data_IF_175992157340
#
_entry.id   IF_175992157340
#
_cell.length_a   1.000
_cell.length_b   1.000
_cell.length_c   1.000
_cell.angle_alpha   90.00
_cell.angle_beta   90.00
_cell.angle_gamma   90.00
#
_symmetry.space_group_name_H-M   'P 1'
#
loop_
_entity.id
_entity.type
_entity.pdbx_description
1 polymer ?
#
# COMPACT_ATOMS: atom_id res chain seq x y z
N UNK A 1 -1.17 23.74 -18.37
CA UNK A 1 -1.48 22.65 -17.58
C UNK A 1 -0.57 21.79 -16.94
N UNK A 2 -0.68 21.60 -15.66
CA UNK A 2 0.19 21.17 -15.03
C UNK A 2 -0.15 19.71 -15.28
N UNK A 3 1.96 19.50 -15.20
CA UNK A 3 1.88 17.90 -15.73
C UNK A 3 1.91 17.30 -13.94
N UNK A 4 1.52 15.72 -14.09
CA UNK A 4 1.60 14.99 -12.95
C UNK A 4 2.30 13.35 -13.50
N UNK A 5 2.72 12.38 -12.82
CA UNK A 5 2.88 11.25 -12.97
C UNK A 5 2.31 10.05 -12.47
N UNK A 6 1.73 9.14 -13.18
CA UNK A 6 1.04 8.22 -12.56
C UNK A 6 1.66 6.45 -12.93
N UNK A 7 2.37 5.93 -11.66
CA UNK A 7 4.02 5.22 -12.38
C UNK A 7 5.24 5.81 -13.36
N UNK A 8 5.50 5.16 -14.26
CA UNK A 8 6.31 5.82 -15.37
C UNK A 8 5.87 6.78 -16.57
N UNK A 9 4.56 6.80 -16.37
CA UNK A 9 3.90 7.80 -17.53
C UNK A 9 3.29 9.09 -16.83
N UNK A 10 3.84 9.92 -17.31
CA UNK A 10 3.43 11.94 -17.57
C UNK A 10 2.06 11.51 -18.39
N UNK A 11 1.17 12.48 -17.43
CA UNK A 11 0.14 13.14 -17.51
C UNK A 11 -0.74 14.80 -17.53
N UNK A 12 -1.37 15.22 -17.99
CA UNK A 12 -1.77 16.61 -18.45
C UNK A 12 -2.87 16.94 -17.05
N UNK A 13 -3.05 17.57 -16.20
CA UNK A 13 -4.63 17.78 -15.61
C UNK A 13 -5.01 18.69 -16.26
N UNK A 14 -6.58 18.67 -16.52
CA UNK A 14 -7.12 19.55 -17.04
C UNK A 14 -7.38 20.63 -15.93
N UNK A 15 -7.84 21.91 -15.96
CA UNK A 15 -8.13 22.81 -15.50
C UNK A 15 -9.26 24.28 -16.27
N UNK A 16 -8.98 24.94 -15.45
CA UNK A 16 -10.04 26.11 -16.25
C UNK A 16 -9.96 26.63 -17.57
N UNK A 17 -8.69 26.48 -18.53
CA UNK A 17 -8.02 27.06 -19.43
C UNK A 17 -8.21 26.23 -20.19
N UNK A 18 -8.34 24.90 -20.04
CA UNK A 18 -8.31 23.46 -20.51
C UNK A 18 -9.04 23.18 -19.83
N UNK A 19 -10.45 22.91 -19.83
CA UNK A 19 -11.87 21.63 -19.03
C UNK A 19 -11.51 20.64 -20.04
N UNK A 20 -11.99 19.65 -19.32
CA UNK A 20 -11.80 18.09 -19.73
C UNK A 20 -12.64 17.97 -21.17
N UNK A 21 -12.06 17.62 -22.45
CA UNK A 21 -12.94 17.41 -23.55
C UNK A 21 -14.42 16.64 -23.63
N UNK A 22 -13.93 15.50 -22.56
CA UNK A 22 -14.74 14.67 -22.87
C UNK A 22 -16.35 14.87 -21.64
N UNK A 23 -15.92 15.38 -20.57
CA UNK A 23 -17.43 15.83 -19.41
C UNK A 23 -17.44 17.33 -18.81
N UNK A 24 -16.16 17.98 -19.83
CA UNK A 24 -16.32 19.76 -19.85
C UNK A 24 -16.04 20.30 -18.79
N UNK A 25 -15.72 19.43 -17.35
CA UNK A 25 -14.92 20.02 -16.27
C UNK A 25 -13.86 20.35 -15.83
N UNK A 26 -13.51 20.95 -14.90
CA UNK A 26 -11.66 21.59 -14.64
C UNK A 26 -11.05 20.95 -13.92
N UNK A 27 -11.47 19.94 -13.45
CA UNK A 27 -11.05 18.86 -12.10
C UNK A 27 -11.05 17.37 -12.63
N UNK A 28 -9.87 16.89 -12.00
CA UNK A 28 -9.99 15.65 -11.66
C UNK A 28 -9.77 14.57 -12.69
N UNK A 29 -10.08 15.14 -14.39
CA UNK A 29 -9.85 14.35 -15.28
C UNK A 29 -8.22 15.12 -16.18
N UNK A 30 -7.54 14.41 -17.03
CA UNK A 30 -5.96 14.75 -17.38
C UNK A 30 -6.19 14.01 -18.52
N UNK A 31 -5.09 14.46 -19.48
CA UNK A 31 -5.02 13.66 -20.63
C UNK A 31 -3.35 13.00 -20.71
N UNK A 32 -2.83 12.48 -21.95
CA UNK A 32 -1.90 12.06 -21.79
C UNK A 32 -1.08 13.26 -22.59
N UNK A 33 0.17 12.94 -22.09
CA UNK A 33 1.38 13.98 -22.10
C UNK A 33 1.12 14.18 -24.10
N UNK A 34 1.21 13.35 -24.83
CA UNK A 34 1.29 13.37 -26.17
C UNK A 34 -0.46 13.81 -26.62
N UNK A 35 -1.00 14.57 -25.77
CA UNK A 35 -2.65 14.85 -25.87
C UNK A 35 -3.58 14.12 -26.63
N UNK A 36 -3.38 13.00 -27.21
CA UNK A 36 -4.16 12.31 -27.98
C UNK A 36 -4.81 11.30 -27.42
N UNK A 37 -5.42 11.23 -25.80
CA UNK A 37 -5.98 10.72 -25.02
C UNK A 37 -6.59 11.50 -24.10
N UNK A 38 -7.30 11.62 -23.74
CA UNK A 38 -8.00 12.26 -22.23
C UNK A 38 -8.84 10.64 -21.57
N UNK A 39 -8.73 11.47 -19.97
CA UNK A 39 -8.70 10.10 -18.76
C UNK A 39 -9.79 11.16 -18.51
N UNK A 40 -11.06 10.62 -18.22
CA UNK A 40 -12.28 10.88 -17.79
C UNK A 40 -12.83 10.60 -16.39
N UNK A 41 -12.76 11.24 -15.55
CA UNK A 41 -12.74 10.57 -14.32
C UNK A 41 -14.66 10.71 -14.02
N UNK A 42 -15.15 11.54 -14.31
CA UNK A 42 -17.13 11.87 -14.66
C UNK A 42 -17.81 10.81 -15.44
N UNK A 43 -17.31 10.33 -16.58
CA UNK A 43 -17.66 9.62 -17.87
C UNK A 43 -17.03 8.75 -17.98
N UNK A 44 -17.62 7.89 -16.96
CA UNK A 44 -16.58 6.02 -16.50
C UNK A 44 -17.82 5.22 -17.75
N UNK A 45 -16.56 4.86 -18.88
CA UNK A 45 -16.72 3.86 -19.55
C UNK A 45 -15.89 2.61 -18.94
N UNK A 46 -16.63 1.44 -18.38
CA UNK A 46 -15.99 0.29 -17.95
C UNK A 46 -15.19 -0.54 -19.28
N UNK A 47 -15.86 -0.47 -20.85
CA UNK A 47 -15.68 -0.68 -22.12
C UNK A 47 -13.99 -0.41 -22.30
N UNK A 48 -14.00 0.54 -22.02
CA UNK A 48 -12.45 1.64 -22.41
C UNK A 48 -10.97 1.10 -21.81
N UNK A 49 -10.36 0.94 -21.53
CA UNK A 49 -9.22 0.99 -20.77
C UNK A 49 -9.03 1.83 -19.74
N UNK A 50 -8.68 1.75 -18.67
CA UNK A 50 -8.94 2.95 -17.51
C UNK A 50 -7.24 3.00 -16.94
N UNK A 51 -6.98 4.48 -16.54
CA UNK A 51 -5.77 4.75 -15.34
C UNK A 51 -5.91 4.81 -14.41
N UNK A 52 -5.75 5.02 -13.85
CA UNK A 52 -6.57 5.76 -11.64
C UNK A 52 -7.71 5.66 -11.64
N UNK A 53 -8.69 4.67 -12.18
CA UNK A 53 -10.02 4.88 -11.92
C UNK A 53 -10.66 6.13 -13.14
N UNK A 54 -10.03 6.44 -13.95
CA UNK A 54 -10.67 7.46 -15.22
C UNK A 54 -10.33 6.53 -16.31
N UNK A 55 -11.61 6.61 -17.22
CA UNK A 55 -11.95 6.20 -18.56
C UNK A 55 -10.93 6.65 -19.61
N UNK A 56 -10.29 6.21 -20.12
CA UNK A 56 -9.53 6.46 -21.96
C UNK A 56 -10.44 6.86 -22.64
N UNK A 57 -10.70 8.02 -23.24
CA UNK A 57 -10.94 8.29 -24.83
C UNK A 57 -9.43 8.92 -25.85
N UNK A 58 -9.89 8.29 -26.84
CA UNK A 58 -9.51 9.03 -28.04
C UNK A 58 -9.87 10.25 -28.24
N UNK A 59 -9.13 11.54 -28.08
CA UNK A 59 -9.21 12.53 -28.86
C UNK A 59 -8.49 13.44 -29.99
N UNK A 60 -8.71 14.29 -30.99
CA UNK A 60 -8.52 14.58 -31.92
C UNK A 60 -7.33 15.64 -31.03
N UNK A 61 -6.34 15.70 -31.12
CA UNK A 61 -5.07 16.88 -30.33
C UNK A 61 -5.16 18.02 -30.81
N UNK A 62 -5.97 18.57 -32.15
CA UNK A 62 -6.09 19.26 -32.25
C UNK A 62 -6.35 20.31 -31.33
N UNK A 63 -7.24 20.50 -30.35
CA UNK A 63 -7.64 21.39 -29.59
C UNK A 63 -6.41 21.45 -28.33
N UNK A 64 -5.09 21.29 -28.30
CA UNK A 64 -4.29 21.35 -27.14
C UNK A 64 -2.97 22.16 -27.95
N UNK A 65 -3.51 22.53 -29.03
CA UNK A 65 -1.86 23.33 -29.57
C UNK A 65 -1.30 24.16 -29.11
N UNK A 66 -1.90 25.08 -27.82
CA UNK A 66 -1.39 26.13 -27.68
C UNK A 66 -1.22 26.58 -26.03
N UNK A 67 -1.14 25.32 -25.68
CA UNK A 67 -1.47 25.09 -24.35
C UNK A 67 -0.06 24.81 -22.98
N UNK A 68 0.24 26.38 -22.39
CA UNK A 68 1.46 26.10 -21.59
C UNK A 68 1.61 24.96 -20.71
N UNK A 69 2.42 23.97 -20.86
CA UNK A 69 2.26 22.79 -19.79
C UNK A 69 3.39 23.05 -18.89
N UNK A 70 3.27 23.31 -17.64
CA UNK A 70 3.74 23.56 -15.87
C UNK A 70 3.80 22.19 -15.69
N UNK A 71 5.08 21.81 -15.10
CA UNK A 71 4.82 20.81 -14.23
C UNK A 71 4.73 20.94 -13.03
N UNK A 72 3.71 20.06 -12.29
CA UNK A 72 3.34 19.88 -10.77
C UNK A 72 4.38 19.83 -10.31
N UNK A 73 4.80 20.30 -9.60
CA UNK A 73 6.29 20.09 -8.84
C UNK A 73 6.08 18.85 -7.34
N UNK A 74 6.76 17.84 -7.96
CA UNK A 74 6.71 16.88 -7.28
C UNK A 74 7.73 16.47 -6.13
N UNK A 75 7.71 16.19 -4.67
CA UNK A 75 8.35 16.41 -3.98
C UNK A 75 9.45 15.06 -3.91
N UNK A 76 10.84 15.50 -3.76
CA UNK A 76 11.67 14.41 -3.21
C UNK A 76 11.40 13.81 -1.97
N UNK A 77 11.31 12.21 -1.79
CA UNK A 77 11.29 11.82 -0.02
C UNK A 77 11.99 12.36 0.73
N UNK A 78 11.26 12.90 1.60
CA UNK A 78 12.08 13.55 2.91
C UNK A 78 13.05 13.00 3.90
N UNK A 79 14.22 13.03 4.57
CA UNK A 79 15.35 12.36 5.30
C UNK A 79 14.45 11.66 6.37
N UNK A 80 15.07 10.47 6.58
CA UNK A 80 14.05 9.42 7.39
C UNK A 80 13.71 9.84 9.34
N UNK A 81 15.06 10.60 9.32
CA UNK A 81 14.42 11.19 10.30
C UNK A 81 13.03 12.44 11.05
N UNK A 82 12.97 12.96 9.26
CA UNK A 82 11.87 13.84 9.42
C UNK A 82 10.77 12.84 9.43
N UNK A 83 10.87 11.61 8.20
CA UNK A 83 9.79 11.28 7.51
C UNK A 83 9.10 10.13 9.49
N UNK A 84 9.93 9.82 10.12
CA UNK A 84 9.67 9.46 11.53
C UNK A 84 9.13 10.20 12.33
N UNK A 85 9.40 11.45 12.67
CA UNK A 85 9.05 12.63 13.70
C UNK A 85 7.56 12.76 13.05
N UNK A 86 7.25 12.94 11.35
CA UNK A 86 5.64 13.28 11.11
C UNK A 86 5.32 11.78 10.80
N UNK A 87 5.74 10.93 10.77
CA UNK A 87 4.47 10.15 10.79
C UNK A 87 4.49 9.64 12.05
N UNK A 88 5.31 9.66 13.13
CA UNK A 88 4.67 9.75 14.84
C UNK A 88 3.59 10.54 15.19
N UNK A 89 3.77 12.07 14.38
CA UNK A 89 2.47 13.07 14.47
C UNK A 89 0.92 12.30 13.78
N UNK A 90 1.44 12.11 12.68
CA UNK A 90 0.22 11.33 12.15
C UNK A 90 -0.20 10.10 12.99
N UNK A 91 0.26 9.25 13.40
CA UNK A 91 0.14 7.97 14.24
C UNK A 91 -0.50 8.65 15.53
N UNK A 92 -0.05 9.15 16.40
CA UNK A 92 -0.73 10.08 17.55
C UNK A 92 -2.07 10.89 17.10
N UNK A 93 -1.88 11.50 16.25
CA UNK A 93 -3.39 12.34 16.21
C UNK A 93 -4.44 11.49 15.70
N UNK A 94 -4.34 10.13 14.66
CA UNK A 94 -5.61 9.61 14.14
C UNK A 94 -5.80 8.59 14.93
N UNK A 95 -4.67 7.49 15.66
CA UNK A 95 -4.98 6.81 16.40
C UNK A 95 -5.65 5.15 15.84
N UNK A 96 -5.99 4.04 16.14
CA UNK A 96 -6.79 3.30 15.78
C UNK A 96 -8.47 3.69 16.24
N UNK A 97 -9.05 3.42 15.10
CA UNK A 97 -10.59 3.03 15.82
C UNK A 97 -10.57 1.68 16.03
N UNK A 98 -12.35 1.50 16.39
CA UNK A 98 -12.73 0.22 16.89
C UNK A 98 -12.42 -0.69 16.44
N UNK A 99 -12.80 -0.72 15.49
CA UNK A 99 -13.00 -1.91 14.30
C UNK A 99 -11.69 -2.24 13.71
N UNK A 100 -10.65 -1.29 13.64
CA UNK A 100 -9.42 -1.68 13.26
C UNK A 100 -8.14 -2.15 14.08
N UNK A 101 -8.86 -1.78 15.46
CA UNK A 101 -7.80 -2.52 16.65
C UNK A 101 -8.59 -3.49 16.72
N UNK A 102 -10.21 -4.23 16.88
CA UNK A 102 -10.56 -5.24 16.74
C UNK A 102 -9.97 -6.31 15.67
N UNK A 103 -9.88 -5.62 14.61
CA UNK A 103 -9.27 -6.44 13.44
C UNK A 103 -8.12 -6.87 13.72
N UNK A 104 -6.87 -6.21 14.31
CA UNK A 104 -5.68 -5.93 14.48
C UNK A 104 -5.55 -7.54 15.88
N UNK A 105 -6.26 -7.44 16.88
CA UNK A 105 -6.42 -8.14 17.90
C UNK A 105 -6.94 -9.70 17.55
N UNK A 106 -8.15 -9.35 17.20
CA UNK A 106 -8.51 -10.76 16.89
C UNK A 106 -8.19 -11.51 15.66
N UNK A 107 -8.01 -10.80 14.82
CA UNK A 107 -7.75 -12.00 13.48
C UNK A 107 -6.59 -11.83 13.30
N UNK A 108 -5.64 -10.82 13.57
CA UNK A 108 -3.87 -10.55 13.45
C UNK A 108 -3.37 -11.16 14.66
N UNK A 109 -4.02 -11.38 15.83
CA UNK A 109 -3.16 -11.96 17.41
C UNK A 109 -2.10 -10.77 17.84
N UNK A 110 -2.63 -9.51 17.50
CA UNK A 110 -1.95 -8.88 18.61
C UNK A 110 -2.55 -8.21 19.57
N UNK A 111 -1.66 -7.60 20.61
CA UNK A 111 -2.18 -7.52 22.22
C UNK A 111 -2.02 -5.98 21.72
N UNK A 112 -3.09 -5.34 22.65
CA UNK A 112 -3.41 -3.90 22.60
C UNK A 112 -1.93 -2.90 22.40
N UNK A 113 -1.47 -3.49 23.78
CA UNK A 113 0.26 -2.88 23.63
C UNK A 113 1.04 -2.78 22.11
N UNK A 114 1.45 -4.05 21.88
CA UNK A 114 1.55 -4.91 20.81
C UNK A 114 1.37 -3.66 18.94
N UNK A 115 -0.09 -3.24 19.10
CA UNK A 115 -0.88 -2.46 18.26
C UNK A 115 0.23 -1.30 18.09
N UNK A 116 0.34 -0.60 19.49
CA UNK A 116 0.42 0.99 19.44
C UNK A 116 2.20 0.54 19.61
N UNK A 117 2.72 -0.19 20.37
CA UNK A 117 4.29 -0.05 19.86
C UNK A 117 4.81 -0.07 18.15
N UNK A 118 4.05 -1.17 17.74
CA UNK A 118 3.88 -1.04 15.87
C UNK A 118 3.75 0.18 14.78
N UNK A 119 2.62 1.04 16.44
CA UNK A 119 2.29 2.32 15.55
C UNK A 119 1.44 2.37 14.60
N UNK A 120 0.61 1.54 14.25
CA UNK A 120 -0.88 1.16 13.78
C UNK A 120 -1.63 2.46 13.60
N UNK A 121 -2.26 2.81 12.87
CA UNK A 121 -3.24 3.98 12.70
C UNK A 121 -4.37 3.43 11.96
N UNK A 122 -5.69 4.37 12.21
CA UNK A 122 -7.06 4.04 11.31
C UNK A 122 -7.09 5.46 10.22
N UNK A 123 -7.14 4.96 8.80
CA UNK A 123 -7.38 5.98 8.18
C UNK A 123 -9.08 6.17 7.60
N UNK A 124 -9.82 6.48 8.58
CA UNK A 124 -10.94 6.25 8.39
C UNK A 124 -11.39 8.00 7.90
N UNK A 125 -12.94 8.03 7.20
CA UNK A 125 -13.65 9.29 7.39
C UNK A 125 -13.64 10.27 8.68
N UNK A 126 -14.06 9.47 9.87
CA UNK A 126 -13.68 9.37 11.57
C UNK A 126 -12.59 10.64 11.58
N UNK A 127 -11.51 9.26 11.76
CA UNK A 127 -10.36 9.80 11.70
C UNK A 127 -9.39 10.98 11.45
N UNK A 128 -9.51 10.63 9.64
CA UNK A 128 -9.02 12.29 8.89
C UNK A 128 -9.70 13.69 9.20
N UNK A 129 -11.20 13.60 9.70
CA UNK A 129 -11.45 14.61 9.91
C UNK A 129 -11.18 15.32 11.50
N UNK A 130 -9.99 14.74 11.89
CA UNK A 130 -9.29 14.86 13.84
C UNK A 130 -8.27 15.73 13.05
N UNK A 131 -7.88 16.21 11.67
CA UNK A 131 -7.07 17.35 11.65
C UNK A 131 -7.65 18.56 11.00
N UNK A 132 -8.62 18.64 11.32
CA UNK A 132 -9.42 20.20 10.82
C UNK A 132 -9.76 20.71 12.03
N UNK A 133 -9.07 21.53 11.89
CA UNK A 133 -9.12 22.88 13.25
C UNK A 133 -10.21 23.30 13.74
N UNK A 134 -10.43 24.25 12.03
CA UNK A 134 -11.66 25.48 12.27
C UNK A 134 -11.99 25.58 10.88
N UNK A 135 -12.95 25.95 10.67
CA UNK A 135 -13.63 26.69 9.43
C UNK A 135 -13.79 28.10 9.71
N UNK A 136 -12.59 28.63 8.89
CA UNK A 136 -12.69 29.59 9.18
C UNK A 136 -13.20 30.40 8.06
N UNK A 137 -14.59 31.57 7.94
CA UNK A 137 -14.83 32.76 6.95
C UNK A 137 -13.98 33.57 6.69
N UNK A 138 -13.13 33.84 5.72
CA UNK A 138 -12.64 34.98 5.25
C UNK A 138 -13.37 35.26 3.81
N UNK A 139 -13.93 36.30 3.50
CA UNK A 139 -15.18 36.72 2.83
C UNK A 139 -16.44 36.04 2.74
N UNK A 140 -16.42 35.66 1.83
CA UNK A 140 -18.01 34.74 1.18
C UNK A 140 -17.39 33.11 1.20
N UNK A 141 -16.02 32.77 1.68
CA UNK A 141 -15.52 31.63 1.59
C UNK A 141 -15.16 31.31 2.69
N UNK A 142 -16.00 29.70 2.96
CA UNK A 142 -15.63 29.34 4.14
C UNK A 142 -13.79 28.19 4.16
N UNK A 143 -12.97 28.65 4.88
CA UNK A 143 -11.47 27.93 4.24
C UNK A 143 -11.37 26.97 5.56
N UNK A 144 -10.88 25.45 5.41
CA UNK A 144 -10.78 24.45 6.32
C UNK A 144 -9.27 24.72 6.62
N UNK A 145 -8.82 25.26 7.85
CA UNK A 145 -7.64 24.86 7.85
C UNK A 145 -7.05 23.32 9.07
N UNK A 146 -5.89 23.26 8.94
CA UNK A 146 -5.28 21.91 9.54
C UNK A 146 -4.65 22.24 10.34
N UNK A 147 -4.71 21.32 11.58
CA UNK A 147 -3.64 21.35 12.37
C UNK A 147 -1.91 21.22 12.34
N UNK A 148 -1.81 20.59 11.21
CA UNK A 148 -0.07 20.36 10.78
C UNK A 148 0.74 21.72 10.98
N UNK A 149 0.55 22.27 10.50
CA UNK A 149 1.69 23.51 11.01
C UNK A 149 1.74 23.81 12.30
N UNK A 150 0.86 24.01 13.45
CA UNK A 150 0.93 24.35 14.87
C UNK A 150 1.14 22.78 15.20
N UNK A 151 1.29 21.51 15.10
CA UNK A 151 1.47 20.63 15.47
C UNK A 151 2.98 20.29 15.34
N UNK A 152 3.88 20.62 13.71
CA UNK A 152 4.78 20.27 13.65
C UNK A 152 6.00 21.55 14.39
N UNK A 153 5.45 22.74 15.12
CA UNK A 153 6.09 23.66 15.49
C UNK A 153 6.31 23.24 16.91
N UNK A 154 4.99 22.83 17.74
CA UNK A 154 4.97 22.45 19.01
C UNK A 154 5.77 21.09 19.00
N UNK A 155 6.26 20.45 18.03
CA UNK A 155 7.07 19.40 18.45
C UNK A 155 8.63 19.66 17.64
N UNK A 156 9.08 20.93 17.72
CA UNK A 156 10.60 21.40 17.09
C UNK A 156 10.35 21.29 15.89
N UNK A 157 9.51 21.14 14.71
CA UNK A 157 9.56 20.55 13.55
C UNK A 157 9.41 22.03 12.65
N UNK A 158 10.00 22.11 11.17
CA UNK A 158 9.76 23.44 10.56
C UNK A 158 7.90 23.32 10.28
N UNK A 159 7.24 24.34 9.83
CA UNK A 159 5.72 23.91 9.36
C UNK A 159 5.95 23.59 7.72
N UNK A 160 7.11 23.51 7.37
CA UNK A 160 7.32 23.07 6.15
C UNK A 160 7.66 21.44 6.13
N UNK A 161 7.57 20.79 7.40
CA UNK A 161 7.95 19.61 7.83
C UNK A 161 7.09 18.38 6.80
N UNK A 162 5.67 18.59 6.23
CA UNK A 162 5.19 17.87 5.60
C UNK A 162 5.25 17.71 3.94
N UNK A 163 6.76 18.38 3.60
CA UNK A 163 7.09 18.58 2.41
C UNK A 163 7.94 16.89 1.83
N UNK A 164 7.54 16.40 0.98
CA UNK A 164 8.33 14.99 0.64
C UNK A 164 7.78 13.73 1.77
N UNK A 165 6.85 14.29 2.64
CA UNK A 165 6.49 13.04 3.42
C UNK A 165 4.72 12.35 2.31
N UNK A 166 4.86 11.29 2.33
CA UNK A 166 3.88 10.52 1.56
C UNK A 166 2.64 10.50 2.44
N UNK A 167 1.14 10.82 1.61
CA UNK A 167 0.19 10.95 2.20
C UNK A 167 -0.15 12.86 2.51
N UNK A 168 0.76 13.32 2.56
CA UNK A 168 0.73 14.62 2.98
C UNK A 168 1.04 15.36 0.95
N UNK A 169 -0.07 16.41 0.90
CA UNK A 169 0.06 17.36 -0.22
C UNK A 169 -0.38 19.07 0.25
N UNK A 170 -0.10 20.02 -0.47
CA UNK A 170 -0.34 20.97 0.10
C UNK A 170 -1.81 21.66 -1.01
N UNK A 171 -3.14 22.04 0.26
CA UNK A 171 -4.50 22.71 -0.31
C UNK A 171 -4.46 23.83 -0.94
N UNK A 172 -4.10 24.46 -1.93
CA UNK A 172 -4.18 25.80 -2.47
C UNK A 172 -5.02 26.26 -2.08
N UNK A 173 -6.42 25.79 -2.46
CA UNK A 173 -7.56 26.26 -1.78
C UNK A 173 -7.39 26.87 -1.00
N UNK A 174 -7.11 26.54 0.35
CA UNK A 174 -7.13 26.24 1.84
C UNK A 174 -5.84 27.02 2.11
N UNK A 175 -4.89 27.11 1.83
CA UNK A 175 -4.03 27.43 2.10
C UNK A 175 -2.96 26.66 3.15
N UNK A 176 -2.97 25.06 3.10
CA UNK A 176 -2.77 24.67 3.99
C UNK A 176 -2.44 23.46 3.80
N UNK A 177 -1.01 22.55 4.28
CA UNK A 177 -0.90 21.34 3.99
C UNK A 177 -2.13 19.88 4.70
N UNK A 178 -2.61 18.99 3.87
CA UNK A 178 -3.46 17.95 4.05
C UNK A 178 -3.26 16.73 3.86
N UNK A 179 -2.75 15.97 5.03
CA UNK A 179 -2.74 14.28 5.07
C UNK A 179 -4.38 13.87 4.74
N UNK A 180 -4.42 13.35 2.88
CA UNK A 180 -5.35 12.83 2.66
C UNK A 180 -4.74 11.46 1.92
N UNK A 181 -4.88 10.37 2.42
CA UNK A 181 -4.11 8.93 1.67
C UNK A 181 -5.51 8.95 0.28
N UNK A 182 -4.96 8.27 -0.53
CA UNK A 182 -6.19 7.91 -1.44
C UNK A 182 -6.92 6.48 -0.89
N UNK A 183 -6.95 5.86 0.14
CA UNK A 183 -7.55 4.47 0.15
C UNK A 183 -7.55 4.75 1.75
N UNK A 184 -9.05 4.21 2.44
CA UNK A 184 -9.10 3.64 3.55
C UNK A 184 -9.08 2.85 3.85
N UNK A 185 -8.41 2.52 5.18
CA UNK A 185 -8.28 1.68 5.86
C UNK A 185 -6.64 1.49 7.14
N UNK A 186 -6.19 0.38 7.34
CA UNK A 186 -5.47 0.37 8.36
C UNK A 186 -4.16 1.01 7.72
N UNK A 187 -3.53 1.74 8.28
CA UNK A 187 -2.11 1.89 8.43
C UNK A 187 -0.73 1.25 8.92
N UNK A 188 -0.05 1.01 7.90
CA UNK A 188 0.76 0.06 8.59
C UNK A 188 2.50 0.38 8.33
N UNK A 189 2.74 0.93 9.14
CA UNK A 189 4.24 1.65 9.16
C UNK A 189 5.39 0.83 8.46
N UNK A 190 5.95 1.19 7.61
CA UNK A 190 7.38 0.93 6.88
C UNK A 190 7.96 1.41 7.86
N UNK A 191 9.31 0.35 8.71
CA UNK A 191 10.52 0.65 9.37
C UNK A 191 11.84 0.53 8.54
N UNK A 192 13.00 1.10 8.87
CA UNK A 192 14.46 0.46 8.41
C UNK A 192 14.95 0.13 9.80
N UNK A 193 16.36 0.00 9.60
CA UNK A 193 17.41 -0.67 10.60
C UNK A 193 17.40 0.14 11.81
N UNK A 194 16.69 0.87 12.29
CA UNK A 194 16.83 1.87 13.16
C UNK A 194 15.23 1.68 13.94
N UNK A 195 14.41 1.31 13.27
CA UNK A 195 12.91 1.26 13.74
C UNK A 195 12.34 2.54 12.98
N UNK A 196 12.85 3.84 12.60
CA UNK A 196 12.46 4.55 12.12
C UNK A 196 11.32 4.32 11.26
N UNK A 197 10.55 5.07 11.45
CA UNK A 197 8.79 5.09 10.36
C UNK A 197 9.31 5.81 9.07
N UNK A 198 9.21 5.33 7.86
CA UNK A 198 10.12 5.73 6.66
C UNK A 198 8.66 5.84 5.80
N UNK A 199 7.82 5.26 6.17
CA UNK A 199 6.81 5.19 5.08
C UNK A 199 5.50 4.47 5.41
N UNK A 200 4.92 3.83 4.96
CA UNK A 200 3.77 2.89 4.86
C UNK A 200 3.27 2.38 3.52
N UNK A 201 2.46 1.02 4.27
CA UNK A 201 1.16 0.87 3.58
C UNK A 201 -0.30 1.18 4.17
N UNK A 202 -1.09 1.00 3.57
CA UNK A 202 -2.48 0.80 4.05
C UNK A 202 -3.43 -0.76 3.34
N UNK A 203 -3.74 -0.96 4.33
CA UNK A 203 -4.31 -2.10 4.06
C UNK A 203 -6.05 -1.68 3.80
N UNK A 204 -6.32 -1.89 2.81
CA UNK A 204 -7.66 -1.44 2.00
C UNK A 204 -8.95 -1.52 2.79
N UNK A 205 -9.86 -1.07 3.54
CA UNK A 205 -10.93 -1.44 4.19
C UNK A 205 -11.50 -2.34 3.03
N UNK A 206 -12.85 -3.22 3.37
CA UNK A 206 -13.11 -4.15 2.52
C UNK A 206 -14.53 -2.90 1.34
N UNK A 207 -15.31 -2.07 2.45
CA UNK A 207 -15.93 -1.38 1.63
C UNK A 207 -15.47 -0.25 0.68
N UNK A 208 -14.18 0.14 0.61
CA UNK A 208 -13.16 0.86 0.39
C UNK A 208 -12.61 -0.17 -1.29
N UNK A 209 -12.75 -1.31 -1.48
CA UNK A 209 -12.30 -2.16 -2.16
C UNK A 209 -13.15 -1.92 -3.11
N UNK A 210 -12.71 -2.15 -4.54
CA UNK A 210 -13.52 -2.34 -6.13
C UNK A 210 -12.73 -3.21 -6.71
N UNK A 211 -14.27 -3.85 -7.55
CA UNK A 211 -14.36 -4.94 -7.82
C UNK A 211 -14.98 -4.40 -9.41
N UNK A 212 -13.98 -5.40 -10.53
CA UNK A 212 -14.60 -5.70 -11.58
C UNK A 212 -14.66 -6.75 -12.08
N UNK A 213 -15.15 -6.80 -13.54
CA UNK A 213 -15.55 -8.59 -13.95
C UNK A 213 -14.69 -8.91 -15.29
N UNK A 214 -13.56 -9.48 -15.97
CA UNK A 214 -12.73 -9.61 -16.64
C UNK A 214 -13.44 -10.50 -17.61
N UNK A 215 -14.60 -10.37 -18.32
CA UNK A 215 -15.03 -11.17 -19.43
C UNK A 215 -14.50 -11.51 -20.00
N UNK A 216 -14.90 -12.87 -20.80
CA UNK A 216 -14.16 -13.88 -22.44
C UNK A 216 -13.73 -13.48 -23.27
N UNK A 217 -12.93 -13.23 -24.00
CA UNK A 217 -12.63 -12.65 -25.37
C UNK A 217 -14.06 -12.68 -26.38
N UNK A 218 -14.74 -14.11 -26.10
CA UNK A 218 -15.71 -13.78 -27.24
C UNK A 218 -16.77 -12.92 -26.85
N UNK A 219 -17.24 -12.26 -25.19
CA UNK A 219 -18.36 -12.07 -24.93
C UNK A 219 -17.77 -10.03 -24.68
N UNK A 220 -16.25 -10.05 -24.61
CA UNK A 220 -16.04 -8.67 -24.36
C UNK A 220 -16.76 -7.30 -25.10
N UNK A 221 -16.93 -7.25 -26.13
CA UNK A 221 -17.21 -6.28 -26.78
C UNK A 221 -19.18 -6.70 -27.15
N UNK A 222 -19.85 -7.62 -26.24
CA UNK A 222 -21.10 -7.89 -26.34
C UNK A 222 -21.96 -8.00 -24.96
N UNK A 223 -21.16 -8.24 -23.98
CA UNK A 223 -21.56 -7.67 -22.39
C UNK A 223 -20.33 -7.28 -21.22
N UNK A 224 -21.51 -6.51 -20.68
CA UNK A 224 -20.84 -5.79 -19.49
C UNK A 224 -21.23 -6.34 -18.27
N UNK A 225 -20.33 -6.31 -17.14
CA UNK A 225 -20.74 -7.06 -15.74
C UNK A 225 -20.51 -6.39 -14.80
N UNK A 226 -21.15 -5.97 -14.01
CA UNK A 226 -20.65 -5.03 -13.28
C UNK A 226 -21.06 -6.13 -11.67
N UNK A 227 -20.17 -5.50 -10.43
CA UNK A 227 -19.76 -6.51 -9.96
C UNK A 227 -19.76 -5.20 -8.66
N UNK A 228 -20.51 -5.90 -7.37
CA UNK A 228 -20.60 -5.24 -5.65
C UNK A 228 -20.20 -6.23 -5.13
N UNK A 229 -19.69 -6.08 -4.05
CA UNK A 229 -19.78 -7.45 -3.02
C UNK A 229 -20.03 -6.48 -2.04
N UNK A 230 -20.89 -7.43 -1.10
CA UNK A 230 -21.67 -7.32 0.32
C UNK A 230 -21.94 -8.43 0.97
N UNK A 231 -21.42 -8.51 2.20
CA UNK A 231 -21.69 -9.27 2.80
C UNK A 231 -21.05 -10.84 2.63
N UNK A 232 -19.62 -10.52 2.11
CA UNK A 232 -18.70 -11.77 1.59
C UNK A 232 -19.36 -12.51 0.41
N UNK A 233 -20.41 -11.45 -0.28
CA UNK A 233 -21.05 -12.10 -1.41
C UNK A 233 -20.72 -10.99 -2.74
N UNK A 234 -20.73 -11.33 -3.84
CA UNK A 234 -20.28 -10.96 -5.14
C UNK A 234 -21.92 -11.04 -5.90
N UNK A 235 -22.51 -9.75 -5.79
CA UNK A 235 -23.62 -8.94 -6.55
C UNK A 235 -23.19 -9.09 -7.80
N UNK A 236 -23.98 -9.63 -9.06
CA UNK A 236 -23.21 -9.07 -10.42
C UNK A 236 -24.71 -9.05 -11.22
N UNK A 237 -24.25 -7.63 -12.38
CA UNK A 237 -25.40 -7.99 -13.06
C UNK A 237 -24.29 -7.49 -14.73
N UNK A 238 -25.37 -8.46 -15.33
CA UNK A 238 -24.80 -8.36 -16.87
C UNK A 238 -25.64 -7.63 -17.95
N UNK A 239 -25.24 -6.53 -18.37
CA UNK A 239 -25.69 -6.27 -19.32
C UNK A 239 -25.21 -7.04 -21.36
N UNK A 240 -26.25 -6.58 -21.24
CA UNK A 240 -26.09 -6.89 -23.27
C UNK A 240 -25.89 -5.58 -24.10
N UNK A 241 -24.70 -5.38 -24.82
CA UNK A 241 -25.09 -4.12 -25.50
C UNK A 241 -25.62 -4.69 -26.71
N UNK A 242 -25.96 -3.52 -27.85
CA UNK A 242 -25.53 -1.85 -27.35
C UNK A 242 -27.05 -1.58 -26.36
N UNK A 243 -27.72 -2.37 -26.13
CA UNK A 243 -29.08 -1.41 -25.72
C UNK A 243 -28.82 -1.40 -24.58
N UNK A 244 -27.75 -1.81 -23.59
CA UNK A 244 -27.81 -2.02 -21.93
C UNK A 244 -28.68 -3.03 -21.33
N UNK A 245 -29.44 -3.71 -22.15
CA UNK A 245 -30.75 -4.56 -21.47
C UNK A 245 -29.50 -5.82 -20.24
N UNK A 246 -30.39 -6.05 -19.14
CA UNK A 246 -30.09 -6.58 -18.62
C UNK A 246 -30.31 -8.44 -18.46
N UNK A 247 -29.45 -8.89 -19.02
CA UNK A 247 -29.33 -10.14 -19.39
C UNK A 247 -29.35 -11.19 -18.19
N UNK A 248 -28.42 -10.86 -17.01
CA UNK A 248 -28.68 -11.93 -15.78
C UNK A 248 -28.47 -10.88 -15.00
N UNK A 249 -28.89 -11.12 -13.74
CA UNK A 249 -28.20 -10.79 -12.29
C UNK A 249 -28.62 -11.84 -11.24
N UNK A 250 -27.65 -11.77 -10.31
CA UNK A 250 -27.79 -13.09 -9.28
C UNK A 250 -26.38 -12.09 -8.28
N UNK A 251 -26.30 -13.56 -7.38
CA UNK A 251 -25.12 -13.69 -6.41
C UNK A 251 -24.29 -14.49 -5.95
N UNK A 252 -22.76 -14.72 -5.71
CA UNK A 252 -22.05 -15.84 -6.11
C UNK A 252 -21.43 -15.64 -5.02
N UNK A 253 -20.77 -16.52 -4.23
CA UNK A 253 -19.57 -16.70 -3.28
C UNK A 253 -18.20 -17.10 -4.94
N UNK A 254 -18.64 -17.56 -5.65
CA UNK A 254 -17.75 -17.43 -6.69
C UNK A 254 -16.68 -16.47 -7.26
N UNK A 255 -15.55 -16.39 -7.59
CA UNK A 255 -14.68 -15.69 -8.20
C UNK A 255 -14.81 -15.76 -9.99
N UNK A 256 -14.90 -17.08 -10.41
CA UNK A 256 -15.18 -17.19 -11.76
C UNK A 256 -16.75 -17.65 -11.92
N UNK A 257 -17.27 -17.19 -13.15
CA UNK A 257 -18.36 -17.72 -13.03
C UNK A 257 -18.52 -18.26 -14.91
N UNK A 258 -19.81 -19.18 -15.28
CA UNK A 258 -19.25 -19.47 -16.68
C UNK A 258 -21.45 -19.85 -17.12
N UNK A 259 -21.67 -19.07 -18.05
CA UNK A 259 -23.25 -19.67 -18.19
C UNK A 259 -23.32 -20.37 -19.77
N UNK A 260 -24.54 -21.09 -19.90
CA UNK A 260 -24.92 -21.98 -20.87
C UNK A 260 -24.33 -21.27 -22.55
N UNK A 261 -24.74 -20.13 -22.52
CA UNK A 261 -24.19 -19.61 -23.72
C UNK A 261 -23.05 -18.86 -24.06
N UNK A 262 -22.04 -19.59 -23.02
CA UNK A 262 -20.22 -19.69 -23.31
C UNK A 262 -20.04 -18.27 -22.68
N UNK A 263 -21.10 -17.69 -22.26
CA UNK A 263 -20.27 -16.50 -21.73
C UNK A 263 -19.43 -16.69 -20.27
N UNK A 264 -18.75 -16.17 -19.46
CA UNK A 264 -17.82 -16.56 -18.53
C UNK A 264 -17.09 -14.97 -18.10
N UNK A 265 -17.38 -15.18 -16.88
CA UNK A 265 -16.41 -13.80 -16.48
C UNK A 265 -15.56 -14.10 -15.16
N UNK A 266 -14.57 -13.47 -15.14
CA UNK A 266 -13.38 -13.28 -13.81
C UNK A 266 -13.88 -12.45 -12.69
N UNK A 267 -13.90 -12.32 -11.22
CA UNK A 267 -14.20 -11.32 -10.59
C UNK A 267 -12.67 -10.97 -10.24
N UNK A 268 -11.98 -9.79 -10.23
CA UNK A 268 -11.40 -9.26 -9.91
C UNK A 268 -11.62 -8.46 -8.99
N UNK A 269 -10.36 -8.10 -7.47
CA UNK A 269 -10.47 -7.23 -6.70
C UNK A 269 -9.64 -6.10 -6.91
N UNK A 270 -9.48 -4.72 -6.47
CA UNK A 270 -8.52 -4.03 -6.10
C UNK A 270 -7.49 -4.66 -5.39
N UNK A 271 -6.22 -3.74 -5.40
CA UNK A 271 -5.33 -4.15 -4.21
C UNK A 271 -5.44 -4.25 -3.05
N UNK A 272 -5.40 -5.23 -2.18
CA UNK A 272 -6.12 -5.47 -0.27
C UNK A 272 -4.70 -4.52 -0.22
N UNK A 273 -3.65 -4.03 -0.32
CA UNK A 273 -2.63 -3.16 -0.01
C UNK A 273 -2.21 -2.68 -0.76
N UNK A 274 -1.95 -1.26 0.15
CA UNK A 274 -1.38 0.06 -1.34
C UNK A 274 -0.50 0.69 -0.87
N UNK A 275 0.68 1.28 -1.52
CA UNK A 275 1.75 1.92 -0.48
C UNK A 275 0.91 3.55 -0.53
N UNK A 276 1.22 4.23 0.65
CA UNK A 276 0.73 5.39 0.92
C UNK A 276 1.56 6.59 0.01
N UNK A 277 0.50 7.56 -0.63
CA UNK A 277 1.00 7.80 -2.09
C UNK A 277 -0.30 9.55 -2.47
N UNK A 278 0.67 10.43 -2.17
CA UNK A 278 -0.15 11.54 -2.81
C UNK A 278 0.81 12.28 -4.10
N UNK A 279 1.43 11.12 -5.31
CA UNK A 279 2.79 12.02 -5.61
C UNK A 279 1.29 12.14 -7.17
N UNK A 280 0.32 12.15 -7.33
CA UNK A 280 -0.67 12.64 -8.42
C UNK A 280 -1.04 14.25 -8.02
N UNK A 281 -0.63 14.84 -6.51
CA UNK A 281 -1.20 15.65 -6.04
C UNK A 281 -0.34 16.82 -6.18
N UNK A 282 -0.89 18.06 -5.92
CA UNK A 282 0.56 18.97 -6.10
C UNK A 282 1.58 19.34 -4.65
N UNK A 283 2.55 19.38 -4.70
CA UNK A 283 3.73 19.03 -3.64
C UNK A 283 3.05 18.00 -2.91
N UNK A 284 2.73 16.77 -3.95
CA UNK A 284 2.83 15.63 -3.21
C UNK A 284 4.31 15.00 -3.45
N UNK A 285 3.47 13.59 -2.51
CA UNK A 285 5.27 12.41 -2.43
C UNK A 285 4.63 11.01 -2.86
N UNK A 286 5.77 10.21 -3.37
CA UNK A 286 4.98 8.62 -2.97
C UNK A 286 6.45 7.80 -2.13
N UNK A 287 5.60 7.09 -1.37
CA UNK A 287 6.36 6.54 -0.80
C UNK A 287 7.37 5.28 -1.15
N UNK A 288 8.66 5.34 -0.94
CA UNK A 288 9.54 4.57 -1.75
C UNK A 288 9.29 2.72 -1.40
N UNK A 289 9.02 1.81 -2.11
CA UNK A 289 9.15 0.67 -2.11
C UNK A 289 10.15 0.08 -1.29
N UNK A 290 10.53 -0.08 0.05
CA UNK A 290 11.98 -0.35 0.07
C UNK A 290 11.48 -1.30 1.51
N UNK A 291 12.53 -2.44 1.84
CA UNK A 291 12.07 -3.18 2.53
C UNK A 291 11.76 -2.84 3.92
N UNK A 292 10.76 -3.83 4.76
CA UNK A 292 10.67 -3.60 5.98
C UNK A 292 10.72 -4.41 7.00
N UNK A 293 11.42 -3.64 8.04
CA UNK A 293 12.44 -4.08 9.03
C UNK A 293 11.39 -4.26 10.21
N UNK A 294 10.73 -5.76 10.82
CA UNK A 294 9.76 -6.23 11.43
C UNK A 294 11.04 -6.55 12.50
N UNK A 295 10.86 -6.05 13.64
CA UNK A 295 11.64 -6.55 14.85
C UNK A 295 10.62 -6.96 15.70
N UNK A 296 11.24 -8.38 17.12
CA UNK A 296 10.59 -8.59 17.84
C UNK A 296 9.98 -7.77 18.97
N UNK A 297 9.54 -7.57 19.49
CA UNK A 297 8.76 -6.83 20.04
C UNK A 297 9.35 -6.03 21.27
N UNK A 298 10.08 -6.71 21.99
CA UNK A 298 11.48 -6.53 22.99
C UNK A 298 12.37 -5.72 22.47
N UNK A 299 12.64 -6.06 20.85
CA UNK A 299 13.84 -5.38 20.29
C UNK A 299 13.29 -4.07 19.64
N UNK A 300 11.69 -4.03 19.06
CA UNK A 300 11.13 -2.63 18.65
C UNK A 300 11.33 -1.55 19.78
N UNK A 301 11.17 -2.02 21.11
CA UNK A 301 10.62 -1.27 22.45
C UNK A 301 12.28 -0.59 22.97
N UNK A 302 13.63 -1.49 22.18
CA UNK A 302 14.91 -0.40 22.17
C UNK A 302 15.13 0.31 21.38
N UNK A 303 13.98 0.83 20.30
CA UNK A 303 14.20 1.91 19.58
C UNK A 303 14.63 3.32 19.93
N UNK A 304 15.37 3.99 20.05
CA UNK A 304 16.04 5.29 20.74
C UNK A 304 15.78 6.70 19.60
N UNK A 305 15.52 7.63 19.63
CA UNK A 305 15.83 8.74 18.91
C UNK A 305 16.81 9.61 19.22
N UNK A 306 17.30 10.41 18.83
CA UNK A 306 17.68 12.12 19.28
C UNK A 306 16.51 13.26 18.94
N UNK A 307 16.70 14.28 19.55
CA UNK A 307 15.81 15.24 19.36
C UNK A 307 15.47 15.89 17.84
N UNK A 308 16.32 15.68 17.61
CA UNK A 308 15.79 15.50 15.36
C UNK A 308 15.36 14.55 14.72
N UNK A 309 14.92 13.67 15.53
CA UNK A 309 14.66 11.86 14.88
C UNK A 309 15.66 10.93 14.27
N UNK A 310 16.90 11.29 14.73
CA UNK A 310 17.86 10.08 14.02
C UNK A 310 17.81 9.38 15.04
N UNK A 311 17.70 7.88 14.28
CA UNK A 311 17.92 6.62 15.21
C UNK A 311 19.43 6.45 15.79
N UNK A 312 19.34 6.35 17.43
CA UNK A 312 20.74 6.06 18.25
C UNK A 312 21.44 4.49 18.00
N UNK A 313 20.16 3.53 17.96
CA UNK A 313 20.72 1.77 18.15
C UNK A 313 20.04 1.85 16.75
N UNK A 314 21.15 0.74 16.17
CA UNK A 314 20.48 -0.05 14.93
C UNK A 314 20.37 -1.48 15.61
N UNK A 315 18.91 -1.84 15.34
CA UNK A 315 17.68 -2.69 16.04
C UNK A 315 18.61 -3.99 15.17
N UNK A 316 19.02 -4.10 14.30
CA UNK A 316 19.74 -5.20 13.69
C UNK A 316 20.31 -5.91 14.16
N UNK A 317 21.20 -5.05 15.01
CA UNK A 317 22.54 -5.60 16.01
C UNK A 317 22.48 -6.41 16.65
N UNK A 318 20.88 -6.15 17.41
CA UNK A 318 20.40 -6.78 18.27
C UNK A 318 19.55 -8.01 17.79
N UNK A 319 19.57 -8.41 16.63
CA UNK A 319 18.71 -9.64 16.27
C UNK A 319 20.08 -10.66 15.79
N UNK A 320 19.63 -12.24 15.80
CA UNK A 320 20.71 -13.10 15.37
C UNK A 320 20.33 -13.75 14.19
N UNK A 321 19.03 -13.76 13.93
CA UNK A 321 18.67 -14.48 12.93
C UNK A 321 17.89 -13.32 11.96
N UNK A 322 17.30 -14.01 10.74
CA UNK A 322 16.58 -12.93 9.54
C UNK A 322 15.83 -14.34 8.85
N UNK A 323 14.55 -13.90 8.63
CA UNK A 323 13.58 -14.53 8.41
C UNK A 323 13.35 -13.34 7.02
N UNK A 324 12.75 -13.76 5.67
CA UNK A 324 12.31 -12.63 4.24
C UNK A 324 11.08 -13.61 4.53
N UNK A 325 10.16 -12.77 4.26
CA UNK A 325 8.61 -12.63 3.75
C UNK A 325 7.98 -11.84 2.78
N UNK A 326 6.58 -12.35 2.57
CA UNK A 326 5.47 -11.28 1.93
C UNK A 326 5.50 -10.61 2.77
N UNK A 327 4.90 -9.26 2.33
CA UNK A 327 4.06 -8.56 3.02
C UNK A 327 4.39 -7.87 4.33
N UNK A 328 4.10 -6.32 4.88
CA UNK A 328 4.19 -5.62 6.08
C UNK A 328 4.16 -6.09 7.03
N UNK A 329 2.32 -6.54 7.27
CA UNK A 329 1.78 -6.94 8.08
C UNK A 329 2.08 -8.60 8.71
N UNK A 330 2.28 -8.80 7.63
CA UNK A 330 3.29 -10.61 7.68
C UNK A 330 4.20 -10.47 8.78
N UNK A 331 5.23 -9.54 7.97
CA UNK A 331 6.57 -9.40 8.86
C UNK A 331 6.36 -9.06 10.50
N UNK A 332 4.90 -8.34 10.74
CA UNK A 332 5.03 -7.74 11.88
C UNK A 332 4.44 -9.09 12.58
N UNK A 333 3.54 -9.61 12.47
CA UNK A 333 3.01 -10.58 13.12
C UNK A 333 4.30 -11.70 13.37
N UNK A 334 4.98 -12.16 12.38
CA UNK A 334 5.70 -13.36 11.97
C UNK A 334 6.86 -12.66 13.03
N UNK A 335 7.19 -11.48 13.79
CA UNK A 335 7.86 -10.75 14.61
C UNK A 335 7.89 -11.05 15.59
N UNK A 336 6.45 -10.71 15.80
CA UNK A 336 5.82 -10.99 17.59
C UNK A 336 5.42 -12.45 17.74
N UNK A 337 5.25 -13.63 16.83
CA UNK A 337 4.87 -14.87 17.34
C UNK A 337 5.93 -15.86 16.89
N UNK A 338 7.21 -15.41 17.14
CA UNK A 338 8.06 -16.49 16.64
C UNK A 338 8.93 -16.58 17.65
N UNK A 339 9.10 -15.18 18.67
CA UNK A 339 9.07 -15.41 20.04
C UNK A 339 8.24 -16.42 21.14
N UNK A 340 6.90 -16.61 20.57
CA UNK A 340 5.84 -17.70 21.28
C UNK A 340 6.01 -18.81 20.85
N UNK A 341 6.93 -19.96 20.26
CA UNK A 341 6.06 -20.43 19.42
C UNK A 341 7.31 -21.29 19.15
N UNK A 342 7.38 -22.63 18.21
CA UNK A 342 8.92 -23.78 18.15
C UNK A 342 9.54 -22.55 17.41
N UNK A 343 9.85 -22.00 17.21
CA UNK A 343 10.89 -20.86 15.92
C UNK A 343 12.02 -20.00 17.12
N UNK A 344 11.34 -19.75 18.56
CA UNK A 344 11.77 -19.08 19.45
C UNK A 344 13.52 -19.83 19.86
N UNK A 345 14.20 -20.95 19.54
CA UNK A 345 15.66 -21.24 19.03
C UNK A 345 16.32 -20.95 18.31
N UNK A 346 15.36 -19.75 17.12
CA UNK A 346 16.18 -19.18 16.34
C UNK A 346 16.62 -17.59 16.85
N UNK A 347 16.31 -17.47 18.09
CA UNK A 347 16.39 -15.93 18.75
C UNK A 347 15.79 -15.13 18.47
N UNK A 348 16.39 -13.83 19.06
CA UNK A 348 16.03 -12.48 18.43
C UNK A 348 16.26 -12.59 16.94
N UNK A 349 14.57 -12.41 16.06
CA UNK A 349 14.82 -12.59 15.16
C UNK A 349 14.04 -11.51 14.10
N UNK A 350 14.46 -11.20 13.59
CA UNK A 350 14.39 -10.08 12.49
C UNK A 350 13.87 -10.15 11.12
N UNK A 351 12.37 -9.72 10.86
CA UNK A 351 11.75 -10.39 10.10
C UNK A 351 11.88 -9.13 8.50
N UNK A 352 12.47 -9.31 7.33
CA UNK A 352 12.98 -8.28 6.38
C UNK A 352 11.33 -9.15 5.94
N UNK A 353 10.41 -8.21 5.30
CA UNK A 353 9.20 -8.11 3.99
C UNK A 353 9.23 -7.16 3.36
N UNK A 354 9.00 -7.48 2.47
CA UNK A 354 8.58 -6.92 0.83
C UNK A 354 7.35 -6.56 0.27
N UNK A 355 6.94 -5.48 -0.42
CA UNK A 355 5.46 -5.22 -0.56
C UNK A 355 4.67 -6.71 -1.42
N UNK A 356 5.98 -7.38 -2.40
CA UNK A 356 5.86 -8.78 -3.10
C UNK A 356 7.29 -9.49 -3.86
N UNK A 357 7.06 -10.78 -4.04
CA UNK A 357 8.10 -11.32 -4.57
C UNK A 357 9.26 -11.03 -6.00
N UNK A 358 8.34 -9.78 -6.19
CA UNK A 358 8.90 -9.06 -7.39
C UNK A 358 10.30 -8.25 -6.88
N UNK A 359 10.17 -7.77 -5.87
CA UNK A 359 10.96 -6.63 -4.95
C UNK A 359 12.07 -7.35 -4.77
N UNK A 360 12.29 -8.79 -4.96
CA UNK A 360 13.46 -9.44 -3.96
C UNK A 360 14.99 -9.23 -4.28
N UNK A 361 14.99 -8.40 -5.42
CA UNK A 361 16.22 -7.43 -5.40
C UNK A 361 16.91 -6.59 -4.34
N UNK A 362 15.97 -6.05 -4.00
CA UNK A 362 16.07 -5.05 -2.63
C UNK A 362 16.35 -5.60 -1.78
N UNK A 363 15.46 -6.77 -1.16
CA UNK A 363 16.19 -7.50 -0.12
C UNK A 363 17.12 -8.36 0.40
N UNK A 364 18.01 -8.67 -1.07
CA UNK A 364 18.84 -9.40 -1.11
C UNK A 364 20.56 -7.75 -1.50
N UNK A 365 19.81 -6.97 -1.56
CA UNK A 365 20.59 -5.52 -1.08
C UNK A 365 20.45 -5.26 0.26
N UNK A 366 19.55 -5.12 1.20
CA UNK A 366 19.70 -5.02 2.18
C UNK A 366 20.30 -6.19 2.88
N UNK A 367 19.66 -7.29 2.56
CA UNK A 367 21.00 -8.59 3.55
C UNK A 367 22.02 -8.54 3.05
N UNK A 368 22.91 -7.96 2.00
CA UNK A 368 23.87 -7.88 1.85
C UNK A 368 24.86 -6.76 2.54
N UNK A 369 24.16 -5.44 2.64
CA UNK A 369 24.70 -4.18 3.39
C UNK A 369 23.96 -4.03 4.43
N UNK A 370 23.45 -3.93 5.18
CA UNK A 370 22.49 -4.01 6.07
C UNK A 370 22.01 -4.94 7.17
N UNK A 371 22.45 -5.99 6.83
CA UNK A 371 22.75 -7.14 8.23
C UNK A 371 24.19 -8.00 7.38
N UNK A 372 24.52 -8.90 8.82
CA UNK A 372 25.69 -9.89 9.16
C UNK A 372 24.99 -10.93 9.18
N UNK A 373 23.84 -11.36 9.19
CA UNK A 373 23.50 -12.67 9.27
C UNK A 373 24.51 -14.31 8.84
N UNK A 374 24.09 -15.30 9.50
CA UNK A 374 24.93 -16.59 8.78
C UNK A 374 23.96 -17.41 8.29
N UNK A 375 22.73 -16.68 9.35
CA UNK A 375 21.66 -17.85 9.06
C UNK A 375 20.70 -16.93 8.16
N UNK A 376 19.84 -17.29 7.12
CA UNK A 376 19.01 -16.84 6.78
C UNK A 376 18.14 -17.62 6.28
N UNK A 377 16.49 -17.13 6.66
CA UNK A 377 15.02 -18.60 6.41
C UNK A 377 14.29 -17.64 5.51
N UNK A 378 14.05 -18.09 4.42
CA UNK A 378 12.92 -17.68 3.52
C UNK A 378 11.84 -18.56 3.43
N UNK A 379 10.81 -17.50 4.07
CA UNK A 379 9.45 -17.73 4.16
C UNK A 379 8.32 -17.13 3.28
N UNK A 380 8.24 -17.69 2.07
CA UNK A 380 7.24 -17.16 1.13
C UNK A 380 6.19 -17.66 1.12
N UNK A 381 5.19 -17.47 0.52
CA UNK A 381 3.71 -18.26 0.83
C UNK A 381 3.62 -19.93 0.34
N UNK A 382 2.87 -20.74 1.31
CA UNK A 382 2.78 -22.34 0.92
C UNK A 382 2.62 -22.37 -1.11
N UNK A 383 1.77 -21.68 -1.72
CA UNK A 383 2.26 -21.80 -3.18
C UNK A 383 2.75 -21.69 -3.95
N UNK A 384 4.60 -21.82 -3.38
CA UNK A 384 5.32 -21.18 -3.87
C UNK A 384 5.63 -22.67 -4.54
N UNK A 385 5.51 -23.82 -4.43
CA UNK A 385 5.62 -25.62 -4.69
C UNK A 385 4.48 -25.70 -5.91
N UNK A 386 3.38 -24.40 -6.35
CA UNK A 386 2.35 -24.56 -7.38
C UNK A 386 2.66 -23.49 -8.25
N UNK A 387 3.23 -22.42 -7.89
CA UNK A 387 3.38 -21.24 -8.71
C UNK A 387 5.00 -20.90 -9.34
N UNK A 388 5.03 -21.51 -10.33
CA UNK A 388 6.49 -21.06 -11.11
C UNK A 388 6.78 -19.59 -10.85
N UNK A 389 6.32 -18.78 -10.94
CA UNK A 389 6.92 -17.19 -11.14
C UNK A 389 7.53 -17.45 -9.26
N UNK A 390 6.97 -18.12 -8.47
CA UNK A 390 7.56 -18.03 -6.80
C UNK A 390 8.40 -18.47 -6.43
N UNK A 391 8.39 -20.01 -7.36
CA UNK A 391 9.64 -20.69 -7.15
C UNK A 391 10.89 -20.27 -7.84
N UNK A 392 10.64 -19.44 -9.32
CA UNK A 392 11.85 -18.58 -9.61
C UNK A 392 12.22 -17.81 -8.84
N UNK A 393 11.59 -16.52 -8.69
CA UNK A 393 11.66 -15.70 -7.53
C UNK A 393 12.81 -16.25 -6.20
N UNK A 394 12.53 -17.28 -5.70
CA UNK A 394 12.79 -17.78 -4.27
C UNK A 394 14.54 -18.25 -5.25
N UNK A 395 14.18 -19.16 -6.08
CA UNK A 395 16.00 -20.25 -6.49
C UNK A 395 16.71 -18.30 -6.88
N UNK A 396 16.25 -17.22 -7.38
CA UNK A 396 17.42 -16.49 -7.77
C UNK A 396 18.10 -15.80 -6.27
N UNK A 397 16.61 -15.36 -5.76
CA UNK A 397 17.55 -14.74 -3.97
C UNK A 397 18.60 -15.97 -3.40
N UNK A 398 18.08 -16.74 -3.42
CA UNK A 398 18.81 -17.73 -3.04
C UNK A 398 20.65 -17.67 -4.06
N UNK A 399 20.19 -17.95 -4.88
CA UNK A 399 21.44 -17.49 -6.08
C UNK A 399 22.14 -16.37 -5.61
N UNK A 400 21.53 -15.40 -5.59
CA UNK A 400 22.32 -13.68 -5.49
C UNK A 400 23.02 -13.91 -4.13
N UNK A 401 22.27 -14.69 -3.12
CA UNK A 401 22.79 -14.69 -1.75
C UNK A 401 24.44 -15.25 -1.63
N UNK A 402 24.38 -17.04 -2.66
CA UNK A 402 25.50 -17.47 -2.78
C UNK A 402 26.87 -16.99 -3.10
N UNK A 403 25.85 -16.08 -4.45
CA UNK A 403 26.90 -15.91 -5.00
C UNK A 403 27.91 -14.24 -4.44
N UNK A 404 27.20 -13.64 -3.29
CA UNK A 404 27.92 -12.59 -2.53
C UNK A 404 28.46 -13.24 -1.43
N UNK A 405 27.92 -14.26 -0.81
CA UNK A 405 28.90 -14.78 0.48
C UNK A 405 28.58 -16.66 0.40
N UNK A 406 29.14 -17.18 -0.12
CA UNK A 406 29.15 -18.55 0.20
C UNK A 406 28.88 -19.28 1.27
N UNK A 407 29.46 -18.70 2.51
CA UNK A 407 29.65 -19.50 3.79
C UNK A 407 27.75 -19.27 4.43
N UNK A 408 27.05 -18.04 3.82
CA UNK A 408 25.93 -17.92 4.82
C UNK A 408 24.89 -19.15 3.99
N UNK A 409 24.36 -19.82 4.97
CA UNK A 409 23.39 -20.59 5.53
C UNK A 409 22.07 -19.95 5.44
N UNK A 410 21.72 -20.52 3.57
CA UNK A 410 19.97 -20.57 3.46
C UNK A 410 19.14 -21.37 3.44
N UNK A 411 17.73 -21.22 4.05
CA UNK A 411 17.07 -22.50 4.37
C UNK A 411 15.65 -21.50 3.94
N UNK A 412 14.62 -22.35 3.02
CA UNK A 412 13.85 -22.29 2.82
C UNK A 412 12.52 -23.09 3.84
N UNK A 413 11.80 -22.14 4.39
CA UNK A 413 10.84 -22.86 5.58
C UNK A 413 9.62 -23.27 5.06
N UNK A 414 9.01 -24.37 5.29
CA UNK A 414 7.96 -25.06 4.69
C UNK A 414 7.14 -25.32 6.15
N UNK A 415 5.64 -25.50 6.10
CA UNK A 415 5.18 -25.43 6.73
C UNK A 415 3.42 -25.94 6.63
N UNK A 416 2.75 -27.01 6.91
CA UNK A 416 1.41 -27.85 6.27
C UNK A 416 0.23 -27.12 6.66
N UNK A 417 -0.09 -25.75 7.40
CA UNK A 417 -1.23 -25.29 7.87
C UNK A 417 -1.23 -23.73 7.10
N UNK A 418 -1.93 -22.97 6.99
CA UNK A 418 -2.11 -21.94 6.61
C UNK A 418 -1.54 -21.55 5.05
N UNK A 419 -1.78 -20.12 4.54
CA UNK A 419 -1.18 -19.94 3.30
C UNK A 419 0.17 -19.15 3.76
N UNK A 420 0.29 -18.48 4.41
CA UNK A 420 1.70 -17.65 4.89
C UNK A 420 1.90 -18.07 6.16
N UNK A 421 3.42 -17.92 6.46
CA UNK A 421 3.85 -18.60 7.64
C UNK A 421 3.08 -17.62 9.20
N UNK A 422 2.88 -16.23 8.61
CA UNK A 422 1.58 -15.63 9.65
C UNK A 422 0.71 -16.27 10.20
N UNK A 423 -0.26 -17.33 9.27
CA UNK A 423 -1.28 -17.97 9.42
C UNK A 423 -0.86 -19.15 9.98
N UNK A 424 0.13 -19.45 9.62
CA UNK A 424 0.60 -20.73 10.41
C UNK A 424 1.15 -20.67 12.17
N UNK A 425 1.61 -19.59 12.67
CA UNK A 425 1.92 -19.13 13.66
C UNK A 425 0.94 -18.53 14.55
N UNK A 426 -0.47 -18.09 13.79
CA UNK A 426 -1.54 -18.21 14.70
C UNK A 426 -2.57 -19.16 15.23
N UNK A 427 -1.96 -20.38 14.00
CA UNK A 427 -2.78 -21.19 14.46
C UNK A 427 -2.35 -22.18 15.74
N UNK A 428 -3.26 -22.85 15.83
CA UNK A 428 -3.53 -23.97 17.45
C UNK A 428 -2.24 -24.68 17.21
N UNK A 429 -2.29 -25.01 16.29
CA UNK A 429 -1.50 -26.08 15.54
C UNK A 429 0.06 -25.76 15.45
N UNK A 430 0.57 -24.50 15.94
CA UNK A 430 1.63 -23.37 15.86
C UNK A 430 2.76 -24.25 16.76
N UNK A 431 1.89 -25.07 18.17
CA UNK A 431 2.33 -25.23 19.29
C UNK A 431 2.71 -26.85 19.40
N UNK A 432 2.30 -27.28 18.61
CA UNK A 432 2.48 -29.05 18.14
C UNK A 432 3.31 -29.45 17.16
N UNK A 433 2.93 -28.73 15.69
CA UNK A 433 3.79 -28.97 14.42
C UNK A 433 5.14 -28.05 14.40
N UNK A 434 6.39 -28.30 13.60
CA UNK A 434 7.42 -27.56 13.42
C UNK A 434 7.21 -27.16 11.99
N UNK A 435 7.62 -26.23 11.63
CA UNK A 435 8.22 -25.53 10.71
C UNK A 435 9.22 -26.18 10.35
N UNK A 436 9.65 -26.71 8.96
CA UNK A 436 10.57 -28.00 8.54
C UNK A 436 11.67 -26.71 7.62
N UNK A 437 13.05 -26.89 7.77
CA UNK A 437 13.55 -26.01 7.27
C UNK A 437 14.60 -26.62 6.27
N UNK A 438 14.80 -26.36 5.10
CA UNK A 438 15.02 -27.07 4.00
C UNK A 438 16.58 -25.76 3.56
N UNK A 439 17.53 -26.91 3.64
CA UNK A 439 18.99 -25.94 3.36
C UNK A 439 19.00 -26.11 1.90
N UNK A 440 19.60 -25.27 1.03
CA UNK A 440 19.59 -24.81 -0.25
C UNK A 440 21.18 -24.73 -0.52
#
# INVERSE_FOLDING_TARGET
MKTFKIGKQTFLRVDRTFPCPICKKTDWCFLASDCKKAYCCRQLDEDKPSVAGATEYVIDGSSVKDVEIVEIPQLEQAPANILHKVYSLVIELFGLDNEHLTHLMMQRGFSLDQTYLRGYASFTEETLRKQIKTKETVGDKTVGKTVWEDLFEQNGLSRDAWKGVAGFWYDTKNQTPIFMPTHRGIFIPNRNEFGQIIGGQIRVDEASMKYSAEVNAIWKDKARVVIKHVDGQYHYTIYMYPDYDVYSEGTTPKKHLTFENGLSFKIKSSAKYVWLSTSAKEYGCGAKNVPHYAFPDLVLAQARFDENGNGLVNLVSLCQSVIVTEGLLKGDIIATQVPNSRLEKLGSTLVISMAGVNSWKQVAYHLKTKTRFARIFLAFDSDFKDNDAVYNYLKRIIEYIHQQDKNKQVSVFTWEIGKGLDDFLLSKEALTQTVKAHNF
#
